data_IF_936996292335
#
_entry.id   IF_936996292335
#
_cell.length_a   1.000
_cell.length_b   1.000
_cell.length_c   1.000
_cell.angle_alpha   90.00
_cell.angle_beta   90.00
_cell.angle_gamma   90.00
#
_symmetry.space_group_name_H-M   'P 1'
#
loop_
_entity.id
_entity.type
_entity.pdbx_description
1 polymer ?
#
# COMPACT_ATOMS: atom_id res chain seq x y z
N UNK A 1 21.74 -3.91 -0.97
CA UNK A 1 20.94 -4.51 -2.44
C UNK A 1 21.92 -5.35 -2.92
N UNK A 2 20.82 -6.43 -2.90
CA UNK A 2 21.18 -7.56 -3.80
C UNK A 2 20.47 -8.07 -5.08
N UNK A 3 21.55 -8.28 -5.75
CA UNK A 3 20.97 -8.83 -7.26
C UNK A 3 21.70 -10.54 -7.62
N UNK A 4 21.17 -11.02 -8.55
CA UNK A 4 21.56 -12.09 -8.80
C UNK A 4 21.49 -12.01 -10.33
N UNK A 5 22.12 -12.26 -11.33
CA UNK A 5 22.24 -12.69 -13.25
C UNK A 5 21.77 -13.91 -12.58
N UNK A 6 20.05 -13.94 -13.65
CA UNK A 6 19.79 -15.12 -14.44
C UNK A 6 19.72 -15.83 -15.58
N UNK A 7 19.81 -16.69 -16.07
CA UNK A 7 20.47 -17.37 -17.17
C UNK A 7 19.85 -17.06 -18.41
N UNK A 8 18.50 -16.14 -18.36
CA UNK A 8 18.32 -15.56 -19.40
C UNK A 8 18.65 -13.93 -19.62
N UNK A 9 19.73 -14.18 -18.66
CA UNK A 9 20.57 -11.92 -18.67
C UNK A 9 20.01 -11.09 -17.91
N UNK A 10 18.39 -11.60 -17.66
CA UNK A 10 17.80 -10.13 -16.56
C UNK A 10 18.48 -10.43 -15.00
N UNK A 11 18.31 -9.60 -14.33
CA UNK A 11 18.59 -9.56 -12.81
C UNK A 11 17.35 -9.70 -11.98
N UNK A 12 17.22 -10.59 -10.94
CA UNK A 12 16.53 -10.56 -9.67
C UNK A 12 17.25 -9.53 -9.04
N UNK A 13 16.46 -8.40 -8.58
CA UNK A 13 16.83 -7.62 -7.72
C UNK A 13 15.82 -7.49 -6.04
N UNK A 14 16.49 -7.89 -5.14
CA UNK A 14 15.96 -7.40 -3.73
C UNK A 14 15.97 -5.85 -3.29
N UNK A 15 15.06 -4.98 -2.94
CA UNK A 15 15.27 -3.80 -2.93
C UNK A 15 14.23 -3.58 -1.38
N UNK A 16 14.53 -2.68 -0.64
CA UNK A 16 13.97 -2.42 0.69
C UNK A 16 14.03 -0.48 0.44
N UNK A 17 12.39 -0.82 0.88
CA UNK A 17 12.26 1.05 0.61
C UNK A 17 12.87 1.32 1.71
N UNK A 18 13.37 2.73 1.46
CA UNK A 18 13.91 3.65 2.63
C UNK A 18 13.04 4.58 2.94
N UNK A 19 11.90 5.26 1.99
CA UNK A 19 11.47 6.29 2.15
C UNK A 19 10.99 6.71 1.14
N UNK A 20 10.03 7.85 1.10
CA UNK A 20 9.30 8.19 0.12
C UNK A 20 9.82 9.72 -0.49
N UNK A 21 9.55 9.66 -1.96
CA UNK A 21 10.21 10.96 -2.75
C UNK A 21 9.07 11.11 -3.50
N UNK A 22 9.94 13.54 -3.78
CA UNK A 22 8.83 13.60 -4.68
C UNK A 22 9.47 13.85 -5.78
N UNK A 23 9.05 13.43 -6.67
CA UNK A 23 9.92 13.68 -8.06
C UNK A 23 9.66 15.12 -9.05
N UNK A 24 10.10 15.67 -8.80
CA UNK A 24 10.34 17.43 -9.51
C UNK A 24 10.05 17.87 -10.55
N UNK A 25 11.75 17.10 -11.34
CA UNK A 25 11.65 17.40 -12.83
C UNK A 25 12.88 16.19 -13.21
N UNK A 26 12.32 15.68 -14.31
CA UNK A 26 13.25 14.33 -15.38
C UNK A 26 14.61 15.46 -16.04
N UNK A 27 15.66 14.29 -15.61
CA UNK A 27 16.97 14.85 -16.12
C UNK A 27 17.05 14.25 -17.94
N UNK A 28 17.22 14.70 -18.92
CA UNK A 28 17.00 14.69 -20.28
C UNK A 28 18.55 13.90 -20.54
N UNK A 29 18.65 13.33 -21.96
CA UNK A 29 19.35 12.91 -22.45
C UNK A 29 20.47 11.61 -22.06
N UNK A 30 19.94 10.67 -20.73
CA UNK A 30 20.02 9.49 -20.43
C UNK A 30 19.86 8.16 -21.06
N UNK A 31 20.17 7.16 -20.79
CA UNK A 31 19.86 5.96 -21.20
C UNK A 31 18.85 5.20 -20.34
N UNK A 32 18.27 5.82 -19.32
CA UNK A 32 17.45 5.41 -18.19
C UNK A 32 16.60 6.72 -17.58
N UNK A 33 15.66 6.69 -17.55
CA UNK A 33 14.81 7.33 -16.93
C UNK A 33 15.49 7.71 -15.66
N UNK A 34 15.65 9.61 -15.05
CA UNK A 34 16.35 10.16 -14.26
C UNK A 34 15.44 11.47 -13.82
N UNK A 35 15.78 11.72 -12.31
CA UNK A 35 14.52 12.60 -12.13
C UNK A 35 15.41 13.51 -10.97
N UNK A 36 15.04 14.77 -10.46
CA UNK A 36 15.59 15.49 -9.16
C UNK A 36 14.35 15.10 -8.30
N UNK A 37 14.97 14.70 -7.22
CA UNK A 37 13.88 14.41 -6.04
C UNK A 37 14.21 14.77 -4.77
N UNK A 38 13.20 15.27 -4.08
CA UNK A 38 13.27 15.73 -2.82
C UNK A 38 12.49 14.18 -1.50
N UNK A 39 13.17 14.26 -0.93
CA UNK A 39 11.79 14.03 0.58
C UNK A 39 10.74 13.97 0.30
N UNK A 40 9.82 13.24 0.48
CA UNK A 40 8.36 13.43 0.95
C UNK A 40 7.84 12.90 2.50
N UNK A 41 7.71 14.09 2.87
CA UNK A 41 6.93 13.94 4.42
C UNK A 41 6.49 12.82 5.13
N UNK A 42 6.95 12.58 6.14
CA UNK A 42 6.14 11.25 7.27
C UNK A 42 5.56 12.25 7.83
N UNK A 43 4.23 12.88 8.32
CA UNK A 43 3.90 13.60 9.48
C UNK A 43 3.24 12.84 10.47
N UNK A 44 3.89 12.84 11.13
CA UNK A 44 3.19 12.81 12.51
C UNK A 44 3.17 10.84 12.99
N UNK A 45 1.68 10.68 13.44
CA UNK A 45 1.64 9.40 14.00
C UNK A 45 0.37 8.88 13.46
N UNK A 46 -0.22 7.90 14.14
CA UNK A 46 -1.65 7.61 14.24
C UNK A 46 -2.17 7.29 15.86
N UNK A 47 -3.61 7.48 16.12
CA UNK A 47 -3.96 7.62 17.48
C UNK A 47 -4.40 5.60 17.56
N UNK A 48 -4.00 4.74 18.38
CA UNK A 48 -4.44 3.73 18.89
C UNK A 48 -5.43 3.11 18.37
N UNK A 49 -6.83 4.07 18.55
CA UNK A 49 -7.66 3.83 17.61
C UNK A 49 -8.03 3.51 16.18
N UNK A 50 -7.28 4.35 15.39
CA UNK A 50 -6.97 4.52 14.27
C UNK A 50 -6.54 3.39 13.71
N UNK A 51 -5.60 2.94 14.12
CA UNK A 51 -4.82 2.07 13.43
C UNK A 51 -5.59 0.66 13.92
N UNK A 52 -6.23 0.60 15.37
CA UNK A 52 -7.15 -0.53 15.29
C UNK A 52 -8.18 -0.76 14.27
N UNK A 53 -8.78 0.32 13.83
CA UNK A 53 -9.96 0.58 13.25
C UNK A 53 -9.37 0.23 11.57
N UNK A 54 -8.78 0.29 11.33
CA UNK A 54 -8.09 0.10 9.98
C UNK A 54 -7.19 -1.34 9.97
N UNK A 55 -6.93 -2.12 10.49
CA UNK A 55 -6.80 -3.24 10.59
C UNK A 55 -7.85 -4.01 10.97
N UNK A 56 -9.39 -3.76 11.78
CA UNK A 56 -10.15 -4.50 11.77
C UNK A 56 -11.03 -4.76 10.43
N UNK A 57 -10.97 -3.38 9.75
CA UNK A 57 -11.31 -3.05 8.79
C UNK A 57 -10.85 -4.03 7.21
N UNK A 58 -9.59 -4.22 7.42
CA UNK A 58 -8.71 -5.22 6.40
C UNK A 58 -8.72 -6.43 6.72
N UNK A 59 -9.23 -6.87 8.16
CA UNK A 59 -9.28 -8.30 8.00
C UNK A 59 -10.76 -8.79 7.87
N UNK A 60 -11.52 -7.81 8.35
CA UNK A 60 -12.87 -8.01 7.70
C UNK A 60 -12.98 -8.16 6.07
N UNK A 61 -12.13 -7.52 5.46
CA UNK A 61 -12.16 -7.37 4.06
C UNK A 61 -11.51 -8.95 3.29
N UNK A 62 -10.49 -9.02 4.10
CA UNK A 62 -9.73 -10.70 3.30
C UNK A 62 -10.62 -11.52 3.85
N UNK A 63 -11.04 -11.39 5.23
CA UNK A 63 -11.87 -12.76 5.50
C UNK A 63 -13.54 -12.59 4.02
N UNK A 64 -13.76 -11.30 4.09
CA UNK A 64 -15.01 -12.05 2.72
C UNK A 64 -14.36 -11.98 1.56
N UNK A 65 -12.73 -11.60 1.49
CA UNK A 65 -12.07 -12.02 0.35
C UNK A 65 -11.66 -13.80 -0.34
N UNK A 66 -12.38 -14.27 1.12
CA UNK A 66 -11.74 -15.65 0.78
C UNK A 66 -9.73 -15.82 1.22
N UNK A 67 -9.10 -14.59 1.44
CA UNK A 67 -7.69 -14.92 2.17
C UNK A 67 -7.96 -15.78 3.14
N UNK A 68 -7.01 -17.06 3.45
CA UNK A 68 -6.65 -17.44 4.72
C UNK A 68 -5.29 -17.09 5.20
N UNK A 69 -5.01 -16.74 6.15
CA UNK A 69 -3.74 -16.59 6.90
C UNK A 69 -4.06 -15.11 7.81
N UNK A 70 -2.86 -15.26 8.72
CA UNK A 70 -2.52 -13.63 9.28
C UNK A 70 -2.16 -12.84 9.03
N UNK A 71 -2.27 -11.71 9.32
CA UNK A 71 -1.43 -10.40 8.77
C UNK A 71 -0.92 -10.18 10.13
N UNK A 72 0.42 -10.42 9.65
CA UNK A 72 1.64 -10.48 11.26
C UNK A 72 2.16 -8.51 10.43
N UNK A 73 2.02 -7.79 11.29
CA UNK A 73 2.23 -6.49 11.36
C UNK A 73 2.35 -5.59 12.35
N UNK A 74 3.72 -4.58 12.22
CA UNK A 74 3.94 -3.95 13.18
C UNK A 74 3.34 -2.89 13.99
N UNK A 75 3.19 -2.83 15.21
CA UNK A 75 2.57 -2.29 15.82
C UNK A 75 2.76 -0.44 15.21
N UNK A 76 3.59 -0.07 14.59
CA UNK A 76 4.00 0.96 14.01
C UNK A 76 3.04 1.69 12.84
N UNK A 77 2.08 2.50 13.50
CA UNK A 77 1.46 3.22 12.50
C UNK A 77 1.79 3.43 10.56
N UNK A 78 3.66 3.94 10.87
CA UNK A 78 3.70 4.42 9.42
C UNK A 78 4.27 2.88 8.56
N UNK A 79 4.45 1.97 9.34
CA UNK A 79 4.84 0.49 8.46
C UNK A 79 3.48 0.22 8.45
N UNK A 80 2.54 0.05 9.31
CA UNK A 80 1.48 -0.69 9.05
C UNK A 80 0.19 0.42 7.77
N UNK A 81 0.67 1.02 7.96
CA UNK A 81 -0.10 1.91 6.68
C UNK A 81 0.43 1.65 5.46
N UNK A 82 1.80 1.28 5.14
CA UNK A 82 2.32 0.77 3.90
C UNK A 82 1.57 -0.38 3.66
N UNK A 83 1.83 -1.32 4.79
CA UNK A 83 1.14 -2.81 4.68
C UNK A 83 -0.03 -3.12 4.05
N UNK A 84 -0.55 -2.26 4.42
CA UNK A 84 -2.29 -2.19 4.94
C UNK A 84 -2.31 -1.35 2.88
N UNK A 85 -1.78 -0.55 2.30
CA UNK A 85 -1.71 -0.42 1.29
C UNK A 85 -1.11 -0.82 0.11
N UNK A 86 -0.76 -2.07 0.39
CA UNK A 86 0.07 -3.01 -0.36
C UNK A 86 -1.05 -4.06 -0.76
N UNK A 87 -2.07 -4.30 0.27
CA UNK A 87 -3.30 -5.21 0.56
C UNK A 87 -4.29 -4.62 -0.14
N UNK A 88 -4.57 -3.55 -0.45
CA UNK A 88 -5.53 -2.78 -1.14
C UNK A 88 -6.00 -2.94 -2.63
N UNK A 89 -6.89 -3.62 -2.90
CA UNK A 89 -7.01 -3.79 -4.22
C UNK A 89 -7.33 -2.61 -5.06
N UNK A 90 -6.84 -2.25 -6.35
CA UNK A 90 -6.82 -0.95 -6.90
C UNK A 90 -6.15 -1.11 -8.00
N UNK A 91 -5.63 -0.26 -9.14
CA UNK A 91 -5.05 0.41 -9.90
C UNK A 91 -4.10 0.55 -9.43
N UNK A 92 -3.00 1.18 -9.84
CA UNK A 92 -1.80 1.94 -9.89
C UNK A 92 -2.15 3.47 -9.60
N UNK A 93 -3.15 4.00 -10.14
CA UNK A 93 -3.37 5.43 -9.72
C UNK A 93 -4.17 4.90 -8.24
N UNK A 94 -4.86 4.33 -7.61
CA UNK A 94 -5.20 4.50 -6.43
C UNK A 94 -4.32 4.39 -5.51
N UNK A 95 -3.15 3.74 -5.54
CA UNK A 95 -1.98 3.18 -4.86
C UNK A 95 -0.96 4.64 -4.53
N UNK A 96 -0.78 4.71 -6.03
CA UNK A 96 -0.45 6.40 -6.07
C UNK A 96 -0.98 7.22 -5.05
N UNK A 97 -2.02 7.50 -5.14
CA UNK A 97 -3.15 8.43 -4.14
C UNK A 97 -2.91 7.89 -2.99
N UNK A 98 -2.46 6.57 -1.92
CA UNK A 98 -2.62 6.54 -1.24
C UNK A 98 -1.03 7.06 -0.75
N UNK A 99 -0.20 6.80 -1.42
CA UNK A 99 1.34 6.70 -1.50
C UNK A 99 1.56 8.90 -1.39
N UNK A 100 0.79 9.33 -1.56
CA UNK A 100 1.09 10.94 -1.70
C UNK A 100 0.28 11.52 -0.64
N UNK A 101 -0.15 10.69 0.69
CA UNK A 101 -0.75 11.17 1.88
C UNK A 101 0.26 11.12 2.78
N UNK A 102 0.67 12.16 3.22
CA UNK A 102 1.61 12.89 3.56
C UNK A 102 1.51 11.94 5.31
N UNK A 103 0.62 11.69 6.10
CA UNK A 103 0.86 11.17 7.34
C UNK A 103 0.02 10.09 7.54
N UNK A 104 0.43 9.29 8.68
CA UNK A 104 -0.14 7.83 8.33
C UNK A 104 -1.09 7.36 9.07
N UNK A 105 -2.24 8.43 9.89
CA UNK A 105 -3.05 8.92 10.33
C UNK A 105 -4.08 8.49 8.84
N UNK A 106 -4.57 9.99 7.80
CA UNK A 106 -5.01 10.19 7.07
C UNK A 106 -5.23 8.79 5.96
N UNK A 107 -3.81 8.19 5.67
CA UNK A 107 -3.81 7.25 5.03
C UNK A 107 -4.43 5.71 5.32
N UNK A 108 -4.75 5.86 7.02
CA UNK A 108 -5.56 4.49 7.55
C UNK A 108 -6.33 5.26 7.45
N UNK A 109 -7.28 6.10 7.64
CA UNK A 109 -8.56 6.38 7.61
C UNK A 109 -9.17 6.22 6.09
N UNK A 110 -8.00 6.65 5.04
CA UNK A 110 -8.60 6.39 3.63
C UNK A 110 -8.63 4.93 3.40
N UNK A 111 -7.84 3.78 3.81
CA UNK A 111 -7.86 2.49 3.55
C UNK A 111 -9.08 2.04 4.22
N UNK A 112 -9.36 2.20 5.76
CA UNK A 112 -10.28 1.84 6.45
C UNK A 112 -12.15 2.09 5.68
N UNK A 113 -11.78 3.40 5.12
CA UNK A 113 -12.82 3.39 4.29
C UNK A 113 -12.86 2.51 2.94
N UNK A 114 -11.70 2.52 1.63
CA UNK A 114 -11.39 1.77 0.69
C UNK A 114 -11.88 -0.15 1.35
N UNK A 115 -11.32 -0.59 2.38
CA UNK A 115 -11.67 -1.85 2.90
C UNK A 115 -12.87 -2.23 2.98
N UNK A 116 -13.89 -1.15 3.81
CA UNK A 116 -15.64 -0.88 3.64
C UNK A 116 -16.14 -1.27 2.49
N UNK A 117 -16.03 -0.84 2.05
CA UNK A 117 -16.17 -0.57 0.77
C UNK A 117 -16.09 -1.59 -0.21
N UNK A 118 -15.05 -1.82 -0.69
CA UNK A 118 -14.51 -3.49 -0.88
C UNK A 118 -15.27 -4.81 -0.50
N UNK A 119 -15.50 -4.52 1.02
CA UNK A 119 -16.10 -5.53 1.63
C UNK A 119 -17.13 -5.62 1.51
N UNK A 120 -18.06 -4.22 1.39
CA UNK A 120 -19.34 -4.24 0.67
C UNK A 120 -20.03 -4.72 -0.72
N UNK A 121 -18.98 -4.55 -1.47
CA UNK A 121 -19.17 -5.06 -3.16
C UNK A 121 -19.06 -6.39 -2.95
N UNK A 122 -17.98 -7.08 -2.53
CA UNK A 122 -17.67 -8.52 -2.35
C UNK A 122 -19.06 -9.14 -1.55
N UNK A 123 -19.67 -8.91 -1.05
CA UNK A 123 -20.72 -9.38 -0.30
C UNK A 123 -22.27 -9.13 -1.28
N UNK A 124 -22.12 -8.12 -2.03
CA UNK A 124 -23.31 -7.97 -2.79
C UNK A 124 -23.23 -8.93 -4.01
N UNK A 125 -22.10 -9.15 -4.74
CA UNK A 125 -21.66 -10.22 -5.56
C UNK A 125 -21.60 -11.23 -5.06
N UNK A 126 -21.14 -11.44 -3.64
CA UNK A 126 -21.80 -13.33 -3.46
C UNK A 126 -23.30 -13.49 -3.44
N UNK A 127 -24.49 -12.60 -2.99
CA UNK A 127 -25.44 -12.50 -2.45
C UNK A 127 -26.34 -12.86 -3.74
N UNK A 128 -25.66 -11.70 -5.37
CA UNK A 128 -26.41 -12.49 -6.77
C UNK A 128 -25.61 -13.39 -7.29
N UNK A 129 -25.28 -14.17 -6.65
CA UNK A 129 -24.63 -15.47 -7.19
C UNK A 129 -25.29 -17.05 -6.68
N UNK A 130 -26.14 -16.64 -5.36
CA UNK A 130 -26.93 -17.40 -4.72
C UNK A 130 -27.63 -17.70 -5.00
N UNK A 131 -28.26 -16.69 -5.67
CA UNK A 131 -30.20 -16.13 -6.42
C UNK A 131 -30.28 -16.81 -7.50
#
# INVERSE_FOLDING_TARGET
MDFELTEDGTYEVHVHAEGRIRLLEPVADEPYARWHVEPFPEVGGADPTVTATAMAAAVRFLSIAGVEGELEIEPDPVAMSYVLSALTPGLVPDRQALLEIPGPAERLDRLTSRFRQEAGLLRALRERRER
#
